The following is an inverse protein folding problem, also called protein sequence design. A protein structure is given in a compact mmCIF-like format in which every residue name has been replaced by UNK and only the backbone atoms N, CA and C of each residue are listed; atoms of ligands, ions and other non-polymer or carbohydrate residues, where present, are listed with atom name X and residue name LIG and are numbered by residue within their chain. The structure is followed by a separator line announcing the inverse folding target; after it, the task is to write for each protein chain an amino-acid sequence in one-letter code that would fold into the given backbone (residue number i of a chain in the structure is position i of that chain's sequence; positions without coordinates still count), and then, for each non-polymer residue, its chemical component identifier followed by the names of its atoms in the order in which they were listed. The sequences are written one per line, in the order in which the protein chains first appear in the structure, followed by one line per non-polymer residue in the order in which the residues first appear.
data_IF_841087552721
#
_entry.id   IF_841087552721
#
_cell.length_a   1.000
_cell.length_b   1.000
_cell.length_c   1.000
_cell.angle_alpha   90.00
_cell.angle_beta   90.00
_cell.angle_gamma   90.00
#
_symmetry.space_group_name_H-M   'P 1'
#
loop_
_entity.id
_entity.type
_entity.pdbx_description
1 polymer ?
#
# COMPACT_ATOMS: atom_id res chain seq x y z
N UNK A 1 2.22 21.67 23.07
CA UNK A 1 1.25 21.68 24.34
C UNK A 1 1.94 20.85 25.65
N UNK A 2 1.99 21.37 26.37
CA UNK A 2 3.22 20.71 27.72
C UNK A 2 1.76 20.35 28.52
N UNK A 3 1.88 19.27 29.50
CA UNK A 3 0.61 19.72 30.39
C UNK A 3 0.15 20.86 31.26
N UNK A 4 0.90 21.56 31.83
CA UNK A 4 1.10 22.81 32.30
C UNK A 4 0.13 23.94 31.58
N UNK A 5 -0.16 23.90 29.87
CA UNK A 5 -0.74 24.66 29.81
C UNK A 5 -2.37 24.83 29.38
N UNK A 6 -3.17 23.39 30.56
CA UNK A 6 -4.31 22.99 30.59
C UNK A 6 -5.40 23.47 31.49
N UNK A 7 -4.47 24.93 32.48
CA UNK A 7 -5.90 25.35 33.01
C UNK A 7 -7.10 25.71 32.57
N UNK A 8 -8.53 25.39 32.55
CA UNK A 8 -9.38 25.89 32.00
C UNK A 8 -10.40 24.86 30.98
N UNK A 9 -9.41 23.73 30.52
CA UNK A 9 -9.82 22.69 29.63
C UNK A 9 -10.57 22.11 30.01
N UNK A 10 -12.00 20.84 29.67
CA UNK A 10 -12.26 20.17 30.19
C UNK A 10 -12.16 18.61 29.25
N UNK A 11 -11.53 17.61 29.38
CA UNK A 11 -10.96 16.82 28.83
C UNK A 11 -12.69 15.62 28.86
N UNK A 12 -13.05 15.98 27.53
CA UNK A 12 -14.37 15.18 26.91
C UNK A 12 -13.83 13.65 26.49
N UNK A 13 -14.26 12.85 26.18
CA UNK A 13 -14.08 11.70 25.62
C UNK A 13 -15.20 11.79 23.86
N UNK A 14 -14.61 12.00 22.45
CA UNK A 14 -15.10 12.36 21.51
C UNK A 14 -15.31 11.24 20.47
N UNK A 15 -16.08 10.76 19.54
CA UNK A 15 -16.46 10.09 18.24
C UNK A 15 -16.97 11.42 17.22
N UNK A 16 -16.32 10.94 16.00
CA UNK A 16 -16.12 11.34 14.98
C UNK A 16 -16.56 10.92 13.46
N UNK A 17 -16.87 10.90 12.94
CA UNK A 17 -17.86 10.33 11.49
C UNK A 17 -17.14 11.43 10.11
N UNK A 18 -16.58 10.14 9.37
CA UNK A 18 -15.96 10.84 8.33
C UNK A 18 -17.07 10.32 6.94
N UNK A 19 -16.00 10.47 6.09
CA UNK A 19 -17.27 11.08 4.72
C UNK A 19 -17.81 9.98 4.18
N UNK A 20 -17.12 8.77 4.90
CA UNK A 20 -18.10 7.16 4.56
C UNK A 20 -18.00 6.33 5.39
N UNK A 21 -18.59 6.85 6.59
CA UNK A 21 -19.22 5.67 7.92
C UNK A 21 -18.20 5.52 8.76
N UNK A 22 -16.13 5.64 8.91
CA UNK A 22 -15.51 5.32 9.56
C UNK A 22 -15.48 6.34 10.74
N UNK A 23 -16.01 5.19 12.09
CA UNK A 23 -15.78 6.02 13.46
C UNK A 23 -14.45 5.73 14.07
N UNK A 24 -13.84 6.84 14.47
CA UNK A 24 -12.49 7.13 15.17
C UNK A 24 -12.66 7.65 16.79
N UNK A 25 -11.83 7.12 17.20
CA UNK A 25 -11.42 7.33 18.89
C UNK A 25 -10.31 7.59 19.22
N UNK A 26 -9.98 8.86 19.48
CA UNK A 26 -8.87 9.67 20.08
C UNK A 26 -8.90 10.28 21.90
N UNK A 27 -8.21 9.98 22.32
CA UNK A 27 -8.59 10.54 23.91
C UNK A 27 -7.86 11.85 24.27
N UNK A 28 -6.93 12.77 23.27
CA UNK A 28 -6.16 14.18 23.56
C UNK A 28 -7.39 15.29 22.84
N UNK A 29 -8.56 15.34 22.81
CA UNK A 29 -9.19 16.60 22.31
C UNK A 29 -9.72 17.66 23.61
N UNK A 30 -9.30 18.68 23.80
CA UNK A 30 -9.15 20.27 24.66
C UNK A 30 -10.03 20.82 24.03
N UNK A 31 -10.73 21.13 25.23
CA UNK A 31 -11.89 22.63 24.70
C UNK A 31 -11.68 23.92 25.46
N UNK A 32 -11.91 24.70 24.62
CA UNK A 32 -11.60 26.02 25.77
C UNK A 32 -13.15 27.42 24.90
N UNK A 33 -13.62 27.64 26.01
CA UNK A 33 -14.20 28.48 25.93
C UNK A 33 -15.34 28.43 24.35
N UNK A 34 -16.12 27.35 23.96
CA UNK A 34 -16.37 26.65 22.73
C UNK A 34 -15.56 26.75 21.18
N UNK A 35 -14.23 26.54 21.18
CA UNK A 35 -13.55 26.44 20.25
C UNK A 35 -13.23 25.02 20.82
N UNK A 36 -13.12 23.98 19.38
CA UNK A 36 -12.31 22.72 19.55
C UNK A 36 -10.82 23.08 18.81
N UNK A 37 -10.35 22.40 19.35
CA UNK A 37 -8.73 21.86 18.99
C UNK A 37 -7.88 20.60 18.85
N UNK A 38 -8.46 20.71 17.64
CA UNK A 38 -7.45 19.08 17.04
C UNK A 38 -6.55 19.12 16.58
N UNK A 39 -5.15 18.41 17.68
CA UNK A 39 -3.92 18.57 16.76
C UNK A 39 -3.66 17.29 16.29
N UNK A 40 -2.83 17.59 15.59
CA UNK A 40 -2.59 16.51 14.34
C UNK A 40 -3.22 15.70 13.40
N UNK A 41 -4.24 16.60 13.68
CA UNK A 41 -6.00 15.70 12.25
C UNK A 41 -6.23 16.85 11.49
N UNK A 42 -6.49 16.28 10.10
CA UNK A 42 -7.00 17.43 8.87
C UNK A 42 -8.63 17.29 8.89
N UNK A 43 -9.26 18.48 9.54
CA UNK A 43 -10.07 19.18 10.02
C UNK A 43 -10.83 19.32 8.98
N UNK A 44 -10.53 19.24 7.47
CA UNK A 44 -12.01 20.07 6.59
C UNK A 44 -12.58 18.61 5.94
N UNK A 45 -12.31 17.16 6.92
CA UNK A 45 -12.96 16.15 5.99
C UNK A 45 -14.09 15.73 7.66
N UNK A 46 -13.95 16.47 8.53
CA UNK A 46 -15.14 15.69 9.39
C UNK A 46 -16.50 16.38 9.63
N UNK A 47 -17.40 15.68 9.37
CA UNK A 47 -18.82 16.00 9.03
C UNK A 47 -19.08 16.47 10.36
N UNK A 48 -19.37 15.48 11.70
CA UNK A 48 -19.49 15.65 12.97
C UNK A 48 -19.17 15.02 13.96
N UNK A 49 -18.71 15.86 15.03
CA UNK A 49 -18.20 15.36 16.60
C UNK A 49 -18.78 15.41 17.38
N UNK A 50 -19.26 13.98 18.37
CA UNK A 50 -19.93 14.08 19.35
C UNK A 50 -19.37 13.77 20.62
N UNK A 51 -19.61 14.16 21.91
CA UNK A 51 -19.05 15.01 23.10
C UNK A 51 -19.72 14.03 24.18
N UNK A 52 -20.33 12.69 23.84
CA UNK A 52 -20.81 11.99 24.86
C UNK A 52 -20.99 10.40 24.47
N UNK A 53 -20.97 9.79 25.03
CA UNK A 53 -21.13 8.07 25.05
C UNK A 53 -22.32 8.02 23.68
N UNK A 54 -22.25 7.29 22.77
CA UNK A 54 -22.12 7.08 21.49
C UNK A 54 -23.63 6.07 21.93
N UNK A 55 -25.07 6.39 21.06
CA UNK A 55 -26.07 5.33 21.65
C UNK A 55 -25.88 3.90 21.59
N UNK A 56 -26.57 3.12 22.51
CA UNK A 56 -26.23 1.79 22.95
C UNK A 56 -26.83 1.12 21.43
N UNK A 57 -27.52 1.69 20.40
CA UNK A 57 -28.36 0.99 19.25
C UNK A 57 -26.08 1.10 18.58
N UNK A 58 -25.74 2.27 18.52
CA UNK A 58 -24.56 2.14 17.87
C UNK A 58 -23.09 1.27 18.20
N UNK A 59 -22.96 0.78 19.44
CA UNK A 59 -22.48 -0.72 19.88
C UNK A 59 -22.83 -1.87 18.93
N UNK A 60 -23.92 -1.85 18.87
CA UNK A 60 -24.60 -3.46 17.76
C UNK A 60 -24.28 -3.13 16.77
N UNK A 61 -24.07 -1.58 16.32
CA UNK A 61 -23.90 -1.22 14.53
C UNK A 61 -22.29 -1.40 14.57
N UNK A 62 -21.44 -1.06 15.62
CA UNK A 62 -19.76 -1.16 15.35
C UNK A 62 -19.74 -2.44 15.48
N UNK A 63 -20.23 -3.54 16.13
CA UNK A 63 -19.75 -4.64 16.46
C UNK A 63 -20.01 -5.93 14.94
N UNK A 64 -21.13 -5.38 14.24
CA UNK A 64 -21.94 -6.15 13.21
C UNK A 64 -21.29 -5.37 11.77
N UNK A 65 -20.46 -4.21 12.23
CA UNK A 65 -20.21 -3.52 10.87
C UNK A 65 -18.21 -4.38 11.28
N UNK A 66 -17.72 -3.81 12.22
CA UNK A 66 -16.42 -4.93 12.03
C UNK A 66 -16.24 -6.66 11.96
N UNK A 67 -17.80 -7.02 12.21
CA UNK A 67 -17.93 -8.75 11.60
C UNK A 67 -18.60 -8.18 10.19
N UNK A 68 -19.03 -7.68 9.24
CA UNK A 68 -19.29 -7.38 8.15
C UNK A 68 -18.65 -6.84 7.18
N UNK A 69 -17.33 -6.17 7.61
CA UNK A 69 -16.58 -4.74 6.57
C UNK A 69 -15.61 -5.62 6.22
N UNK A 70 -15.72 -5.89 4.96
CA UNK A 70 -14.24 -6.64 4.04
C UNK A 70 -13.19 -5.82 4.91
N UNK A 71 -12.41 -6.57 5.30
CA UNK A 71 -11.31 -5.70 5.92
C UNK A 71 -10.36 -5.46 4.29
N UNK A 72 -10.34 -3.60 4.21
CA UNK A 72 -9.77 -2.66 3.82
C UNK A 72 -9.26 -3.58 2.69
N UNK A 73 -8.69 -3.61 1.24
CA UNK A 73 -8.32 -4.07 0.48
C UNK A 73 -6.93 -4.26 0.75
N UNK A 74 -5.94 -3.18 1.30
CA UNK A 74 -4.74 -3.06 1.66
C UNK A 74 -4.44 -3.24 2.89
N UNK A 75 -5.39 -4.21 3.74
CA UNK A 75 -5.05 -5.00 5.21
C UNK A 75 -4.71 -6.22 5.19
N UNK A 76 -5.85 -7.24 4.21
CA UNK A 76 -4.97 -8.17 3.67
C UNK A 76 -4.09 -8.61 2.29
N UNK A 77 -3.84 -7.35 2.03
CA UNK A 77 -2.70 -7.53 1.12
C UNK A 77 -1.15 -7.68 1.76
N UNK A 78 -1.64 -6.55 3.11
CA UNK A 78 -0.76 -6.36 3.83
C UNK A 78 -0.29 -7.08 4.45
N UNK A 79 -1.13 -8.01 4.97
CA UNK A 79 -0.71 -9.47 6.13
C UNK A 79 0.12 -10.42 4.86
N UNK A 80 -0.21 -10.48 3.35
CA UNK A 80 0.24 -11.67 2.21
C UNK A 80 1.95 -11.02 2.13
N UNK A 81 1.70 -9.75 1.95
CA UNK A 81 3.12 -9.08 1.84
C UNK A 81 3.93 -9.40 2.89
N UNK A 82 3.66 -9.21 4.53
CA UNK A 82 4.56 -9.85 5.58
C UNK A 82 4.81 -11.17 5.71
N UNK A 83 3.81 -12.10 5.10
CA UNK A 83 4.27 -13.38 5.40
C UNK A 83 5.13 -13.79 4.39
N UNK A 84 5.27 -12.79 2.82
CA UNK A 84 6.04 -13.24 1.71
C UNK A 84 7.53 -12.79 2.36
N UNK A 85 7.80 -11.23 3.22
CA UNK A 85 9.05 -10.91 3.41
C UNK A 85 9.65 -11.99 4.59
N UNK A 86 8.79 -12.76 5.11
CA UNK A 86 9.17 -13.58 6.23
C UNK A 86 9.49 -14.59 5.90
N UNK A 87 9.55 -15.16 5.21
CA UNK A 87 9.68 -16.51 4.49
C UNK A 87 11.14 -16.66 3.70
N UNK A 88 11.74 -15.36 3.61
CA UNK A 88 13.38 -15.02 3.54
C UNK A 88 13.56 -15.54 1.93
N UNK A 89 13.30 -16.29 1.01
CA UNK A 89 13.18 -16.24 -0.46
C UNK A 89 12.78 -14.99 -1.09
N UNK A 90 13.01 -14.12 -0.53
CA UNK A 90 12.20 -12.47 -1.32
C UNK A 90 13.47 -11.66 -1.71
N UNK A 91 13.16 -10.60 -2.55
CA UNK A 91 14.44 -10.06 -2.94
C UNK A 91 13.47 -8.53 -3.81
N UNK A 92 14.31 -7.15 -3.98
CA UNK A 92 13.81 -5.93 -3.83
C UNK A 92 12.64 -5.98 -4.97
N UNK A 93 12.65 -6.29 -6.35
CA UNK A 93 12.05 -6.27 -6.90
C UNK A 93 10.59 -7.04 -7.23
N UNK A 94 10.42 -8.61 -6.21
CA UNK A 94 9.36 -8.79 -5.63
C UNK A 94 8.49 -7.96 -4.15
N UNK A 95 9.50 -7.67 -3.43
CA UNK A 95 8.89 -6.39 -2.28
C UNK A 95 8.45 -5.45 -3.25
N UNK A 96 8.48 -4.81 -4.23
CA UNK A 96 8.31 -3.90 -5.10
C UNK A 96 6.70 -3.83 -5.01
N UNK A 97 6.66 -5.27 -5.58
CA UNK A 97 5.25 -5.88 -6.58
C UNK A 97 4.41 -5.84 -4.90
N UNK A 98 4.61 -6.65 -3.70
CA UNK A 98 4.16 -6.74 -2.67
C UNK A 98 3.92 -5.01 -2.06
N UNK A 99 4.54 -4.28 -2.22
CA UNK A 99 4.40 -3.13 -1.89
C UNK A 99 3.44 -2.43 -2.64
N UNK A 100 3.24 -2.41 -3.49
CA UNK A 100 2.61 -1.47 -4.68
C UNK A 100 1.42 -1.87 -4.73
N UNK A 101 1.21 -3.43 -4.36
CA UNK A 101 -0.54 -3.91 -4.25
C UNK A 101 -1.09 -3.61 -2.82
N UNK A 102 -0.60 -3.63 -1.72
CA UNK A 102 -0.45 -2.76 -0.88
C UNK A 102 -0.86 -1.68 -0.81
N UNK A 103 -0.62 -0.75 -1.61
CA UNK A 103 -0.91 0.59 -1.95
C UNK A 103 -0.07 1.19 -1.29
N UNK A 104 1.16 1.20 -0.53
CA UNK A 104 2.52 1.76 -0.06
C UNK A 104 3.41 2.64 -1.05
N UNK A 105 3.35 3.80 -0.49
CA UNK A 105 4.33 4.93 -1.77
C UNK A 105 5.51 3.92 -2.06
N UNK A 106 6.23 3.56 -3.22
CA UNK A 106 7.67 3.27 -3.64
C UNK A 106 8.51 4.29 -3.66
N UNK A 107 9.09 4.60 -2.66
CA UNK A 107 10.41 5.84 -3.28
C UNK A 107 11.56 5.00 -4.19
N UNK A 108 12.09 4.73 -2.83
CA UNK A 108 13.71 3.95 -3.56
C UNK A 108 13.70 2.27 -3.59
N UNK A 109 12.48 1.78 -3.15
CA UNK A 109 12.36 0.02 -3.46
C UNK A 109 11.42 -0.12 -4.73
N UNK A 110 11.62 0.44 -6.11
CA UNK A 110 10.85 0.55 -7.22
C UNK A 110 11.65 -0.33 -8.07
N UNK A 111 12.82 -1.23 -7.41
CA UNK A 111 13.56 -2.17 -9.05
C UNK A 111 13.09 -2.83 -9.32
N UNK A 112 12.84 -2.84 -10.78
CA UNK A 112 12.35 -4.04 -11.70
C UNK A 112 13.53 -5.10 -11.46
N UNK A 113 13.22 -6.46 -12.03
CA UNK A 113 14.04 -7.46 -12.34
C UNK A 113 15.06 -7.47 -13.29
N UNK A 114 16.12 -7.64 -12.46
CA UNK A 114 17.20 -7.71 -13.58
C UNK A 114 18.19 -8.84 -13.87
N UNK A 115 17.62 -10.23 -13.59
CA UNK A 115 18.13 -11.01 -13.94
C UNK A 115 17.10 -12.00 -13.65
N UNK A 116 17.26 -13.30 -14.38
CA UNK A 116 16.37 -14.38 -13.93
C UNK A 116 15.98 -15.10 -12.24
N UNK A 117 17.21 -14.94 -11.39
CA UNK A 117 16.88 -15.33 -10.09
C UNK A 117 15.92 -13.50 -9.52
N UNK A 118 15.99 -13.10 -9.91
CA UNK A 118 15.26 -11.76 -9.91
C UNK A 118 13.73 -12.13 -10.00
N UNK A 119 13.58 -12.12 -11.44
CA UNK A 119 12.88 -12.59 -12.16
C UNK A 119 11.79 -13.41 -11.39
N UNK A 120 12.79 -15.00 -11.22
CA UNK A 120 12.22 -16.08 -10.25
C UNK A 120 11.25 -15.74 -8.80
N UNK A 121 11.85 -14.64 -7.93
CA UNK A 121 11.37 -14.42 -6.74
C UNK A 121 10.01 -13.57 -7.43
N UNK A 122 10.03 -13.37 -8.17
CA UNK A 122 8.88 -12.11 -8.32
C UNK A 122 7.39 -13.40 -9.18
N UNK A 123 7.81 -14.06 -9.88
CA UNK A 123 7.36 -15.14 -10.08
C UNK A 123 6.67 -15.87 -9.20
N UNK A 124 7.60 -16.60 -8.42
CA UNK A 124 6.85 -17.16 -6.89
C UNK A 124 6.20 -16.82 -5.85
N UNK A 125 5.87 -15.27 -6.06
CA UNK A 125 5.13 -14.30 -5.43
C UNK A 125 3.76 -14.31 -6.22
N UNK A 126 3.87 -13.80 -7.06
CA UNK A 126 2.36 -13.79 -8.04
C UNK A 126 1.94 -15.40 -7.88
N UNK A 127 2.84 -16.58 -8.28
CA UNK A 127 2.13 -17.76 -7.83
C UNK A 127 1.47 -18.24 -6.60
N UNK A 128 2.03 -17.43 -5.43
CA UNK A 128 1.38 -17.49 -4.13
C UNK A 128 0.14 -16.87 -3.90
N UNK A 129 0.24 -15.48 -4.40
CA UNK A 129 -1.30 -14.66 -4.47
C UNK A 129 -0.98 -14.23 -6.01
N UNK A 130 -2.42 -14.87 -6.59
CA UNK A 130 -2.50 -14.91 -8.48
C UNK A 130 -3.62 -13.93 -8.43
N UNK A 131 -3.84 -12.86 -7.42
CA UNK A 131 -4.75 -11.90 -7.63
C UNK A 131 -3.99 -10.83 -7.86
N UNK A 132 -2.62 -10.44 -7.16
CA UNK A 132 -1.62 -9.90 -7.57
C UNK A 132 -0.99 -9.42 -8.97
N UNK A 133 -1.03 -10.66 -9.75
CA UNK A 133 -0.96 -11.31 -11.03
C UNK A 133 -1.69 -10.64 -11.90
N UNK A 134 -3.11 -10.60 -11.57
CA UNK A 134 -4.46 -9.51 -12.43
C UNK A 134 -4.00 -8.02 -12.30
N UNK A 135 -3.57 -7.76 -11.13
CA UNK A 135 -2.93 -6.33 -11.07
C UNK A 135 -1.55 -5.63 -11.76
N UNK A 136 -0.72 -7.23 -12.26
CA UNK A 136 0.65 -6.48 -12.70
C UNK A 136 0.40 -5.14 -13.37
N UNK A 137 -0.38 -5.32 -14.32
CA UNK A 137 -0.17 -3.78 -15.27
C UNK A 137 -0.06 -2.28 -14.35
N UNK A 138 -0.53 -1.89 -12.68
CA UNK A 138 0.09 -1.17 -12.04
C UNK A 138 1.59 -0.92 -11.72
N UNK A 139 2.45 -1.90 -12.27
CA UNK A 139 3.82 -1.69 -11.65
C UNK A 139 4.42 -0.62 -12.65
N UNK A 140 3.61 -1.20 -13.80
CA UNK A 140 4.54 0.33 -15.38
C UNK A 140 4.60 1.37 -14.56
N UNK A 141 3.58 2.32 -13.99
CA UNK A 141 3.39 3.47 -13.33
C UNK A 141 5.13 3.56 -12.57
N UNK A 142 5.44 2.61 -12.14
CA UNK A 142 7.05 2.34 -11.07
C UNK A 142 7.82 3.03 -11.62
N UNK A 143 8.01 3.00 -12.98
CA UNK A 143 9.17 3.75 -14.43
C UNK A 143 9.34 3.14 -15.45
N UNK A 144 10.39 3.41 -16.12
CA UNK A 144 10.49 2.59 -17.59
C UNK A 144 11.14 1.03 -17.49
N UNK A 145 11.76 0.47 -16.70
CA UNK A 145 12.09 -0.63 -16.33
C UNK A 145 10.81 -1.40 -16.37
N UNK A 146 9.91 -0.94 -15.40
CA UNK A 146 8.59 -1.92 -15.31
C UNK A 146 7.71 -1.88 -16.46
N UNK A 147 7.94 -0.80 -16.88
CA UNK A 147 6.97 -0.53 -18.08
C UNK A 147 7.15 -1.48 -19.50
N UNK A 148 9.05 -1.48 -19.28
CA UNK A 148 9.43 -2.62 -20.81
C UNK A 148 9.20 -4.11 -20.53
N UNK A 149 9.11 -4.20 -19.17
CA UNK A 149 8.95 -5.61 -18.83
C UNK A 149 7.60 -6.62 -18.61
N UNK A 150 6.61 -5.50 -18.20
CA UNK A 150 5.14 -5.85 -17.86
C UNK A 150 4.43 -6.61 -18.92
N UNK A 151 4.37 -5.63 -20.41
CA UNK A 151 3.65 -6.30 -21.40
C UNK A 151 4.13 -7.90 -22.30
N UNK A 152 5.47 -7.88 -21.69
CA UNK A 152 6.36 -9.25 -22.42
C UNK A 152 6.14 -10.01 -21.30
N UNK A 153 5.28 -10.20 -19.97
CA UNK A 153 5.32 -10.98 -18.60
C UNK A 153 5.32 -12.27 -18.84
N UNK A 154 4.22 -12.83 -19.99
CA UNK A 154 3.82 -13.95 -19.99
C UNK A 154 5.04 -14.79 -20.83
N UNK A 155 5.70 -14.04 -21.58
CA UNK A 155 6.96 -14.47 -22.29
C UNK A 155 7.92 -14.64 -21.18
N UNK A 156 8.35 -14.34 -20.45
CA UNK A 156 9.37 -14.14 -19.52
C UNK A 156 8.82 -14.85 -18.43
N UNK A 157 7.71 -15.56 -18.17
CA UNK A 157 7.18 -16.65 -17.43
C UNK A 157 7.57 -18.17 -17.89
N UNK A 158 6.96 -18.01 -19.34
CA UNK A 158 7.42 -19.36 -20.42
C UNK A 158 8.99 -19.58 -20.57
N UNK A 159 9.77 -18.60 -20.44
CA UNK A 159 11.17 -18.75 -20.17
C UNK A 159 11.62 -19.53 -19.30
N UNK A 160 11.42 -18.52 -17.62
CA UNK A 160 11.83 -18.89 -16.82
C UNK A 160 11.08 -20.61 -16.42
N UNK A 161 10.01 -21.03 -16.68
CA UNK A 161 9.16 -22.45 -16.40
C UNK A 161 10.15 -23.71 -17.98
N UNK A 162 10.21 -23.22 -19.04
CA UNK A 162 11.31 -24.01 -19.84
C UNK A 162 12.48 -23.96 -19.12
N UNK A 163 13.30 -23.65 -18.51
CA UNK A 163 14.88 -23.69 -17.80
C UNK A 163 15.62 -22.74 -18.80
N UNK A 164 15.16 -21.91 -19.27
CA UNK A 164 15.44 -20.80 -20.02
C UNK A 164 16.69 -19.65 -19.68
N UNK A 165 17.07 -20.19 -18.07
CA UNK A 165 17.51 -18.68 -17.30
C UNK A 165 18.68 -17.86 -18.44
N UNK A 166 19.21 -18.75 -18.98
CA UNK A 166 20.54 -17.81 -19.78
C UNK A 166 19.80 -16.72 -20.86
N UNK A 167 18.96 -17.04 -21.30
CA UNK A 167 18.00 -16.20 -22.59
C UNK A 167 17.46 -15.38 -21.52
N UNK A 168 16.34 -15.52 -20.61
CA UNK A 168 15.84 -14.90 -19.58
C UNK A 168 17.10 -13.95 -19.32
N UNK A 169 17.90 -13.94 -18.34
CA UNK A 169 18.66 -13.04 -18.72
C UNK A 169 18.86 -12.02 -19.59
N UNK A 170 19.50 -12.88 -20.80
CA UNK A 170 19.75 -11.72 -22.15
C UNK A 170 18.78 -10.64 -22.85
N UNK A 171 17.30 -11.75 -22.17
CA UNK A 171 16.23 -11.07 -22.76
C UNK A 171 15.63 -9.57 -22.07
N UNK A 172 15.98 -9.91 -20.55
CA UNK A 172 15.97 -8.97 -19.65
C UNK A 172 16.65 -7.69 -19.71
N UNK A 173 17.93 -8.00 -19.95
CA UNK A 173 19.20 -7.05 -20.07
C UNK A 173 18.91 -6.24 -21.30
N UNK A 174 18.26 -7.08 -22.56
CA UNK A 174 18.22 -6.14 -23.52
C UNK A 174 16.93 -5.19 -23.35
N UNK A 175 15.78 -5.52 -22.98
CA UNK A 175 14.81 -4.26 -22.66
C UNK A 175 14.67 -3.33 -21.46
N UNK A 176 15.93 -3.66 -20.55
CA UNK A 176 16.16 -2.58 -19.66
C UNK A 176 17.45 -1.85 -20.33
N UNK A 177 17.98 -2.06 -21.54
CA UNK A 177 19.38 -1.34 -22.04
C UNK A 177 18.67 -0.81 -23.14
N UNK A 178 17.21 -1.56 -23.95
CA UNK A 178 17.20 -0.88 -25.36
C UNK A 178 16.63 0.40 -25.80
N UNK A 179 16.30 0.84 -24.42
CA UNK A 179 15.85 2.38 -24.10
C UNK A 179 16.56 3.42 -23.96
N UNK A 180 17.93 3.26 -24.41
CA UNK A 180 18.90 4.42 -24.25
C UNK A 180 19.14 5.41 -25.43
N UNK A 181 18.31 5.37 -26.48
CA UNK A 181 18.59 5.85 -27.85
C UNK A 181 17.60 6.82 -28.25
N UNK A 182 16.84 7.01 -27.64
CA UNK A 182 15.69 8.24 -28.09
C UNK A 182 15.55 9.85 -27.13
N UNK A 183 16.50 9.86 -26.77
CA UNK A 183 16.70 11.52 -25.80
C UNK A 183 18.12 12.16 -26.33
N UNK A 184 19.12 11.30 -27.44
CA UNK A 184 20.50 11.73 -27.51
C UNK A 184 20.52 12.39 -29.22
N UNK A 185 19.40 12.71 -29.82
CA UNK A 185 19.16 13.37 -30.53
C UNK A 185 18.92 14.55 -30.95
N UNK A 186 18.28 15.04 -30.23
CA UNK A 186 17.56 16.63 -30.18
C UNK A 186 17.98 17.39 -29.28
N UNK A 187 19.42 17.51 -29.50
CA UNK A 187 20.04 18.50 -28.55
C UNK A 187 21.33 19.00 -29.63
#
# INVERSE_FOLDING_TARGET
MTNGDLEGFTRVGWYYEFSDCLIGWKPDLCIHERDIYLSGMNVHNIKRVYIQNPPQEWHVAQQSAKQKAPMHPHAEDALKAMAWMADGQTGVSSQAIAFKMCGIPLRDFNTAPRDAGDFSRCHKLLERYPEWRLRLNEMTALGRDWAALVPVWNKLEEMLLSGKTEQLFQIIQTLLHGQGNEQDMND
#
